data_IF_865594618394
#
_entry.id   IF_865594618394
#
_cell.length_a   1.000
_cell.length_b   1.000
_cell.length_c   1.000
_cell.angle_alpha   90.00
_cell.angle_beta   90.00
_cell.angle_gamma   90.00
#
_symmetry.space_group_name_H-M   'P 1'
#
loop_
_entity.id
_entity.type
_entity.pdbx_description
1 polymer ?
#
# COMPACT_ATOMS: atom_id res chain seq x y z
N UNK A 1 -2.04 18.03 4.86
CA UNK A 1 -2.35 17.49 5.84
C UNK A 1 -1.45 15.93 6.09
N UNK A 2 -1.46 15.55 6.99
CA UNK A 2 -0.86 14.13 7.12
C UNK A 2 -2.05 13.16 8.15
N UNK A 3 -2.76 12.14 7.94
CA UNK A 3 -3.59 11.28 8.59
C UNK A 3 -3.13 10.08 8.69
N UNK A 4 -3.36 9.21 9.70
CA UNK A 4 -2.98 8.03 10.35
C UNK A 4 -4.68 7.39 10.38
N UNK A 5 -4.55 6.38 9.45
CA UNK A 5 -5.88 5.54 9.06
C UNK A 5 -5.74 4.18 9.98
N UNK A 6 -6.71 4.18 10.63
CA UNK A 6 -6.72 2.33 11.19
C UNK A 6 -8.17 1.79 11.58
N UNK A 7 -7.95 0.59 10.51
CA UNK A 7 -9.22 0.11 10.23
C UNK A 7 -10.10 -0.38 11.21
N UNK A 8 -11.05 -0.21 11.39
CA UNK A 8 -12.22 -0.88 12.65
C UNK A 8 -12.16 -2.20 12.20
N UNK A 9 -12.19 -3.13 11.18
CA UNK A 9 -12.29 -4.17 10.87
C UNK A 9 -11.24 -4.98 9.72
N UNK A 10 -11.99 -5.81 8.94
CA UNK A 10 -11.38 -6.28 7.45
C UNK A 10 -11.67 -4.86 6.77
N UNK A 11 -10.86 -5.38 5.39
CA UNK A 11 -10.78 -4.18 4.82
C UNK A 11 -11.35 -4.61 3.31
N UNK A 12 -11.56 -4.68 2.10
CA UNK A 12 -11.94 -4.71 1.07
C UNK A 12 -11.26 -3.67 -0.40
N UNK A 13 -10.36 -4.37 -0.75
CA UNK A 13 -10.04 -3.31 -1.97
C UNK A 13 -9.99 -4.15 -3.25
N UNK A 14 -11.48 -3.58 -4.14
CA UNK A 14 -11.38 -4.31 -5.35
C UNK A 14 -10.04 -4.47 -6.13
N UNK A 15 -9.39 -5.25 -7.23
CA UNK A 15 -9.13 -4.97 -8.19
C UNK A 15 -10.17 -4.42 -9.40
N UNK A 16 -9.99 -4.20 -10.47
CA UNK A 16 -9.97 -3.70 -11.71
C UNK A 16 -10.94 -4.96 -12.81
N UNK A 17 -11.06 -5.94 -12.30
CA UNK A 17 -11.54 -6.97 -12.95
C UNK A 17 -13.17 -7.17 -13.26
N UNK A 18 -12.93 -7.47 -13.56
CA UNK A 18 -14.92 -7.64 -13.91
C UNK A 18 -15.15 -8.76 -12.76
N UNK A 19 -16.50 -8.64 -12.07
CA UNK A 19 -16.83 -9.44 -10.89
C UNK A 19 -18.84 -9.37 -11.26
N UNK A 20 -18.82 -10.40 -12.11
CA UNK A 20 -20.08 -10.53 -12.41
C UNK A 20 -20.76 -11.79 -11.57
N UNK A 21 -21.67 -11.03 -11.12
CA UNK A 21 -22.45 -12.51 -10.07
C UNK A 21 -22.79 -13.78 -11.17
N UNK A 22 -22.41 -14.77 -10.97
CA UNK A 22 -22.68 -16.26 -11.59
C UNK A 22 -21.72 -16.34 -12.39
N UNK A 23 -20.70 -15.86 -13.25
CA UNK A 23 -19.46 -15.97 -13.58
C UNK A 23 -18.46 -16.54 -12.91
N UNK A 24 -18.01 -15.88 -12.12
CA UNK A 24 -17.26 -16.07 -10.83
C UNK A 24 -17.60 -15.66 -9.35
N UNK A 25 -17.16 -17.11 -8.76
CA UNK A 25 -17.48 -17.05 -7.43
C UNK A 25 -16.63 -16.53 -6.23
N UNK A 26 -15.42 -16.22 -6.98
CA UNK A 26 -14.20 -15.55 -5.92
C UNK A 26 -13.62 -14.45 -6.31
N UNK A 27 -13.57 -13.75 -5.36
CA UNK A 27 -12.52 -12.22 -5.90
C UNK A 27 -11.76 -12.24 -4.62
N UNK A 28 -10.37 -12.08 -5.18
CA UNK A 28 -9.24 -11.23 -4.14
C UNK A 28 -9.46 -9.31 -4.05
N UNK A 29 -9.00 -9.36 -2.67
CA UNK A 29 -8.51 -8.17 -2.83
C UNK A 29 -7.36 -7.20 -3.20
N UNK A 30 -7.03 -6.67 -3.77
CA UNK A 30 -5.58 -5.90 -3.95
C UNK A 30 -5.19 -4.96 -2.83
N UNK A 31 -3.81 -5.67 -2.23
CA UNK A 31 -2.76 -4.66 -1.21
C UNK A 31 -1.69 -4.60 -1.96
N UNK A 32 -1.33 -3.31 -1.61
CA UNK A 32 -1.47 -1.83 -1.18
C UNK A 32 -2.91 -1.67 -1.88
N UNK A 33 -3.81 -0.55 -1.69
CA UNK A 33 -4.72 0.07 -2.30
C UNK A 33 -4.27 1.18 -3.21
N UNK A 34 -4.72 1.16 -4.52
CA UNK A 34 -3.93 2.22 -5.08
C UNK A 34 -4.54 3.76 -4.62
N UNK A 35 -3.41 4.95 -5.05
CA UNK A 35 -3.79 6.15 -4.32
C UNK A 35 -5.71 6.79 -4.49
N UNK A 36 -6.11 6.25 -5.33
CA UNK A 36 -7.17 6.70 -6.18
C UNK A 36 -8.20 6.46 -4.96
N UNK A 37 -8.34 5.15 -4.02
CA UNK A 37 -9.26 4.84 -2.78
C UNK A 37 -8.70 5.95 -2.20
N UNK A 38 -7.87 6.73 -2.00
CA UNK A 38 -7.89 7.20 -0.74
C UNK A 38 -7.95 8.81 -1.12
N UNK A 39 -8.12 8.83 -2.61
CA UNK A 39 -8.73 10.35 -2.78
C UNK A 39 -10.19 10.48 -3.06
N UNK A 40 -10.81 9.07 -3.35
CA UNK A 40 -11.93 9.05 -3.19
C UNK A 40 -12.51 8.75 -1.81
N UNK A 41 -11.92 8.15 -0.70
CA UNK A 41 -12.25 8.42 0.64
C UNK A 41 -12.51 9.67 1.41
N UNK A 42 -11.76 10.65 0.96
CA UNK A 42 -11.30 12.38 1.18
C UNK A 42 -12.06 12.74 0.82
N UNK A 43 -12.24 12.64 -0.33
CA UNK A 43 -13.47 13.45 -0.83
C UNK A 43 -15.15 12.90 -0.76
N UNK A 44 -14.90 11.85 -0.48
CA UNK A 44 -16.41 11.54 0.50
C UNK A 44 -16.69 12.14 1.67
N UNK A 45 -15.44 12.18 2.75
CA UNK A 45 -15.14 13.18 3.92
C UNK A 45 -15.65 14.01 3.81
N UNK A 46 -14.69 14.75 3.01
CA UNK A 46 -15.08 16.33 2.82
C UNK A 46 -16.44 16.41 2.54
N UNK A 47 -17.28 15.96 1.74
CA UNK A 47 -18.70 15.79 1.58
C UNK A 47 -20.01 16.09 2.45
N UNK A 48 -19.59 14.80 3.33
CA UNK A 48 -20.38 14.59 4.41
C UNK A 48 -20.56 15.51 5.61
N UNK A 49 -19.12 16.12 5.43
CA UNK A 49 -19.01 17.16 6.50
C UNK A 49 -19.42 19.10 5.82
N UNK A 50 -19.69 18.71 4.58
CA UNK A 50 -19.97 20.12 3.91
C UNK A 50 -21.07 19.69 2.56
N UNK A 51 -22.46 18.96 3.27
CA UNK A 51 -23.59 18.82 2.47
C UNK A 51 -24.05 20.02 1.31
N UNK A 52 -23.92 20.82 2.11
CA UNK A 52 -24.46 22.01 1.06
C UNK A 52 -23.40 22.43 0.01
N UNK A 53 -22.54 21.83 -0.70
CA UNK A 53 -21.43 21.87 -1.35
C UNK A 53 -21.46 20.63 -2.02
N UNK A 54 -22.90 19.75 -1.73
CA UNK A 54 -22.27 18.42 -2.93
C UNK A 54 -23.15 18.69 -4.00
N UNK A 55 -23.78 19.94 -4.62
CA UNK A 55 -24.34 20.01 -5.87
C UNK A 55 -23.35 20.94 -6.68
N UNK A 56 -21.81 20.91 -5.63
CA UNK A 56 -20.62 21.66 -6.56
C UNK A 56 -19.67 20.45 -7.61
N UNK A 57 -20.48 18.97 -7.13
CA UNK A 57 -19.27 17.80 -7.10
C UNK A 57 -19.06 17.75 -8.97
N UNK A 58 -18.09 17.78 -9.22
CA UNK A 58 -17.42 17.42 -10.61
C UNK A 58 -17.76 18.40 -11.23
N UNK A 59 -18.00 20.21 -11.13
CA UNK A 59 -18.30 21.41 -11.58
C UNK A 59 -16.61 21.61 -11.57
N UNK A 60 -16.79 23.00 -12.45
CA UNK A 60 -15.57 24.14 -12.01
C UNK A 60 -15.20 24.61 -10.59
N UNK A 61 -16.88 24.67 -9.80
CA UNK A 61 -16.61 24.86 -8.08
C UNK A 61 -16.26 24.05 -7.41
N UNK A 62 -16.05 22.92 -7.81
CA UNK A 62 -15.51 21.99 -7.08
C UNK A 62 -14.44 22.37 -5.94
N UNK A 63 -15.11 21.95 -4.86
CA UNK A 63 -13.58 22.49 -3.53
C UNK A 63 -12.85 21.15 -3.57
N UNK A 64 -13.29 19.99 -4.15
CA UNK A 64 -12.13 18.98 -3.62
C UNK A 64 -11.18 19.13 -5.17
N UNK A 65 -11.52 19.95 -6.20
CA UNK A 65 -10.66 19.78 -7.34
C UNK A 65 -9.13 20.10 -7.34
N UNK A 66 -8.73 20.77 -6.33
CA UNK A 66 -7.09 20.83 -5.72
C UNK A 66 -7.05 19.31 -4.61
N UNK A 67 -7.56 18.98 -4.60
CA UNK A 67 -7.45 17.57 -3.73
C UNK A 67 -6.08 16.43 -4.21
N UNK A 68 -4.68 16.60 -3.84
CA UNK A 68 -3.91 15.87 -3.80
C UNK A 68 -3.35 14.97 -3.35
N UNK A 69 -3.06 13.49 -3.55
CA UNK A 69 -2.30 12.67 -2.38
C UNK A 69 -0.81 12.40 -2.86
N UNK A 70 -0.14 12.80 -1.67
CA UNK A 70 1.39 13.17 -1.70
C UNK A 70 2.39 12.15 -1.60
N UNK A 71 1.67 11.39 -0.49
CA UNK A 71 2.61 10.31 0.33
C UNK A 71 1.39 9.53 0.69
N UNK A 72 2.06 8.25 0.71
CA UNK A 72 1.45 6.59 1.54
C UNK A 72 2.56 6.05 2.05
N UNK A 73 2.15 5.76 2.70
CA UNK A 73 3.31 4.93 3.97
C UNK A 73 2.41 4.82 4.55
N UNK A 74 3.18 2.99 5.63
CA UNK A 74 2.75 2.28 6.21
C UNK A 74 3.39 2.51 8.02
N UNK A 75 2.36 2.08 9.05
CA UNK A 75 3.18 2.19 10.29
C UNK A 75 2.83 0.56 10.60
N UNK A 76 3.87 -0.34 11.05
CA UNK A 76 3.59 -1.21 11.28
C UNK A 76 4.28 -1.40 12.89
N UNK A 77 3.75 -1.84 13.67
CA UNK A 77 4.59 -2.23 15.27
C UNK A 77 4.74 -0.69 15.29
N UNK A 78 4.09 0.47 15.06
CA UNK A 78 4.58 1.50 15.88
C UNK A 78 5.51 2.69 14.50
N UNK A 79 6.31 1.77 13.91
CA UNK A 79 7.32 2.37 13.31
C UNK A 79 6.86 2.34 11.35
N UNK A 80 7.52 3.45 10.84
CA UNK A 80 6.85 4.00 9.44
C UNK A 80 7.74 3.31 8.61
N UNK A 81 6.94 2.55 7.59
CA UNK A 81 7.63 1.75 6.23
C UNK A 81 6.95 2.26 5.09
N UNK A 82 7.96 2.05 4.36
CA UNK A 82 7.76 2.54 2.92
C UNK A 82 8.02 1.55 1.99
N UNK A 83 7.68 1.62 0.68
CA UNK A 83 7.67 0.43 -0.05
C UNK A 83 8.84 0.38 -0.39
N UNK A 84 9.64 -1.04 -0.77
CA UNK A 84 10.64 -1.44 -1.18
C UNK A 84 11.52 -0.83 -2.25
N UNK A 85 12.44 0.28 -2.72
CA UNK A 85 12.82 0.19 -3.82
C UNK A 85 13.63 -1.28 -4.63
N UNK A 86 12.77 -1.36 -6.70
CA UNK A 86 13.09 -2.38 -6.79
C UNK A 86 14.08 -2.90 -7.49
N UNK A 87 15.25 -1.79 -7.03
CA UNK A 87 16.83 -2.66 -7.05
C UNK A 87 17.31 -2.83 -5.95
N UNK A 88 16.55 -3.10 -4.39
CA UNK A 88 16.31 -3.94 -3.20
C UNK A 88 15.99 -5.28 -3.55
N UNK A 89 17.09 -6.01 -3.18
CA UNK A 89 16.70 -8.05 -3.75
C UNK A 89 17.23 -8.82 -2.91
N UNK A 90 16.27 -9.57 -1.90
CA UNK A 90 16.44 -10.60 -0.98
C UNK A 90 17.96 -11.98 -1.95
N UNK A 91 18.51 -11.90 -1.05
CA UNK A 91 19.64 -13.45 -1.43
C UNK A 91 19.14 -14.65 -1.05
N UNK A 92 18.88 -15.21 -2.61
CA UNK A 92 18.16 -16.97 -2.02
C UNK A 92 18.68 -17.32 -1.58
N UNK A 93 20.67 -17.54 -1.32
CA UNK A 93 21.52 -18.62 -0.73
C UNK A 93 21.76 -18.20 0.79
N UNK A 94 20.82 -17.38 1.32
CA UNK A 94 20.56 -17.18 2.93
C UNK A 94 19.38 -17.62 2.75
N UNK A 95 19.12 -19.33 3.33
CA UNK A 95 17.72 -19.77 3.69
C UNK A 95 17.67 -19.12 5.01
N UNK A 96 16.19 -18.57 5.53
CA UNK A 96 15.97 -18.01 6.75
C UNK A 96 16.82 -18.90 7.92
N UNK A 97 17.78 -18.40 8.45
CA UNK A 97 18.47 -19.00 9.30
C UNK A 97 17.42 -18.25 10.42
N UNK A 98 16.78 -18.94 10.90
CA UNK A 98 16.05 -18.78 12.18
C UNK A 98 14.07 -18.73 11.78
N UNK A 99 13.41 -20.18 11.74
CA UNK A 99 12.36 -20.11 12.20
C UNK A 99 12.13 -20.20 13.53
N UNK A 100 11.97 -19.62 14.62
CA UNK A 100 11.74 -20.34 15.74
C UNK A 100 10.50 -21.01 15.73
N UNK A 101 10.89 -22.63 16.21
CA UNK A 101 9.77 -23.35 16.33
C UNK A 101 8.86 -22.51 17.09
N UNK A 102 7.62 -22.65 16.63
CA UNK A 102 6.53 -22.12 17.18
C UNK A 102 6.60 -22.32 18.66
N UNK A 103 6.78 -21.46 19.16
CA UNK A 103 6.42 -21.11 20.79
C UNK A 103 4.76 -20.51 20.56
N UNK A 104 4.13 -21.24 21.75
CA UNK A 104 2.77 -20.85 21.30
C UNK A 104 2.60 -19.62 21.70
N UNK A 105 2.11 -18.60 21.10
CA UNK A 105 1.63 -17.09 21.78
C UNK A 105 2.77 -15.87 21.28
N UNK A 106 3.54 -15.73 20.60
CA UNK A 106 4.72 -15.22 19.84
C UNK A 106 4.25 -14.98 18.56
N UNK A 107 3.63 -14.15 17.89
CA UNK A 107 4.58 -14.33 16.33
C UNK A 107 5.94 -13.70 16.27
N UNK A 108 6.37 -14.09 15.39
CA UNK A 108 8.02 -13.24 15.33
C UNK A 108 7.59 -12.70 14.18
N UNK A 109 8.26 -11.44 13.73
CA UNK A 109 8.36 -10.26 12.98
C UNK A 109 9.07 -11.16 12.42
N UNK A 110 8.91 -10.98 10.84
CA UNK A 110 9.85 -11.87 9.74
C UNK A 110 10.88 -10.62 9.49
N UNK A 111 11.90 -10.82 9.18
CA UNK A 111 12.78 -9.53 8.52
C UNK A 111 13.67 -10.71 7.62
N UNK A 112 13.85 -10.09 6.39
CA UNK A 112 14.04 -10.14 5.17
C UNK A 112 15.59 -9.18 4.42
N UNK A 113 17.02 -10.09 4.82
CA UNK A 113 17.97 -9.07 4.57
C UNK A 113 17.85 -9.16 3.21
N UNK A 114 17.94 -7.94 2.15
CA UNK A 114 17.86 -7.46 1.18
C UNK A 114 19.25 -6.42 1.15
N UNK A 115 19.63 -6.82 -0.30
CA UNK A 115 20.85 -5.94 -0.92
C UNK A 115 20.62 -5.24 -1.99
N UNK A 116 21.57 -4.02 -2.24
CA UNK A 116 21.37 -3.22 -3.27
C UNK A 116 22.14 -3.67 -4.68
N UNK A 117 21.15 -3.44 -5.54
CA UNK A 117 21.85 -4.32 -7.13
C UNK A 117 23.39 -3.46 -7.53
N UNK A 118 23.99 -3.66 -8.40
CA UNK A 118 25.53 -2.69 -8.26
C UNK A 118 25.16 -2.90 -9.83
N UNK A 119 25.31 -1.33 -10.35
CA UNK A 119 25.86 -1.35 -11.98
C UNK A 119 26.88 -1.77 -12.40
N UNK A 120 26.06 -2.57 -13.68
CA UNK A 120 27.53 -3.01 -14.27
C UNK A 120 28.02 -1.77 -15.32
N UNK A 121 29.30 -1.90 -15.57
CA UNK A 121 29.64 -1.28 -16.51
C UNK A 121 29.51 -1.57 -17.99
N UNK A 122 29.34 -3.26 -18.30
CA UNK A 122 28.60 -3.51 -19.43
C UNK A 122 27.43 -3.41 -19.73
N UNK A 123 27.17 -2.83 -20.86
CA UNK A 123 26.13 -2.22 -21.37
C UNK A 123 25.70 -3.22 -22.18
N UNK A 124 24.47 -3.00 -22.32
CA UNK A 124 23.41 -3.99 -23.06
C UNK A 124 22.67 -2.71 -24.11
N UNK A 125 22.28 -3.95 -25.38
CA UNK A 125 21.95 -3.06 -26.42
C UNK A 125 20.44 -3.10 -26.11
N UNK A 126 19.62 -2.42 -26.12
CA UNK A 126 18.31 -2.08 -26.35
C UNK A 126 17.74 -2.02 -27.84
N UNK A 127 16.78 -2.06 -28.01
CA UNK A 127 15.81 -1.69 -29.10
C UNK A 127 15.77 0.15 -28.88
N UNK A 128 15.92 0.72 -28.03
CA UNK A 128 16.56 2.30 -28.31
C UNK A 128 17.79 2.56 -28.59
N UNK A 129 18.06 3.48 -29.06
CA UNK A 129 19.73 3.71 -29.46
C UNK A 129 20.56 4.05 -28.20
N UNK A 130 19.71 4.20 -27.31
CA UNK A 130 20.04 3.91 -25.52
C UNK A 130 21.11 3.07 -25.40
N UNK A 131 22.43 3.13 -24.93
CA UNK A 131 23.47 2.01 -23.97
C UNK A 131 22.58 1.83 -22.88
N UNK A 132 22.38 1.17 -22.42
CA UNK A 132 21.41 0.30 -21.01
C UNK A 132 22.88 -0.11 -19.55
N UNK A 133 23.20 0.34 -18.92
CA UNK A 133 23.95 -0.38 -17.83
C UNK A 133 22.68 -1.73 -17.31
N UNK A 134 23.49 -2.72 -17.02
CA UNK A 134 22.68 -4.11 -16.01
C UNK A 134 22.63 -3.56 -15.27
N UNK A 135 21.41 -4.10 -14.26
CA UNK A 135 21.92 -4.47 -13.01
C UNK A 135 22.37 -5.79 -12.40
N UNK A 136 23.05 -5.74 -11.60
CA UNK A 136 23.89 -7.69 -11.03
C UNK A 136 23.91 -7.16 -9.73
N UNK A 137 24.10 -9.13 -9.24
CA UNK A 137 24.64 -9.10 -8.19
C UNK A 137 25.30 -10.58 -8.43
N UNK A 138 26.47 -10.81 -7.10
CA UNK A 138 27.43 -12.01 -7.23
C UNK A 138 26.41 -13.21 -7.04
N UNK A 139 25.59 -13.23 -6.14
CA UNK A 139 24.90 -13.92 -5.65
C UNK A 139 23.29 -14.36 -6.72
N UNK A 140 22.62 -15.82 -6.35
CA UNK A 140 21.47 -15.47 -6.50
C UNK A 140 20.40 -14.86 -5.88
N UNK A 141 19.82 -13.90 -6.38
CA UNK A 141 18.83 -12.97 -5.78
C UNK A 141 16.87 -12.71 -6.28
N UNK A 142 16.38 -12.35 -5.82
CA UNK A 142 15.18 -12.78 -6.42
C UNK A 142 14.50 -11.07 -5.69
N UNK A 143 13.11 -10.28 -6.36
CA UNK A 143 12.51 -9.14 -5.73
C UNK A 143 11.78 -9.49 -5.05
N UNK A 144 11.53 -8.45 -3.65
CA UNK A 144 10.92 -8.51 -2.43
C UNK A 144 9.43 -8.26 -2.89
N UNK A 145 8.41 -9.41 -3.39
CA UNK A 145 7.15 -9.01 -3.45
C UNK A 145 6.04 -8.04 -2.30
N UNK A 146 5.36 -7.18 -2.23
CA UNK A 146 5.06 -6.77 -1.23
C UNK A 146 6.36 -6.10 0.35
N UNK A 147 7.61 -6.12 -0.38
CA UNK A 147 8.88 -5.77 0.69
C UNK A 147 8.08 -3.93 1.50
N UNK A 148 9.20 -4.28 2.46
CA UNK A 148 8.81 -2.31 2.74
C UNK A 148 10.03 -2.15 3.59
N UNK A 149 10.52 -0.81 3.59
CA UNK A 149 11.96 -0.41 4.47
C UNK A 149 11.68 0.13 5.68
N UNK A 150 12.68 0.55 6.18
CA UNK A 150 12.28 1.64 7.09
C UNK A 150 12.66 3.03 6.96
N UNK A 151 12.36 4.21 7.52
CA UNK A 151 12.18 4.98 6.79
C UNK A 151 14.33 5.72 7.32
N UNK A 152 14.67 5.27 7.94
CA UNK A 152 16.23 5.27 8.00
C UNK A 152 16.98 4.49 6.51
N UNK A 153 16.73 3.39 6.88
CA UNK A 153 17.09 2.70 5.27
C UNK A 153 16.50 3.41 3.85
N UNK A 154 15.65 3.60 4.11
CA UNK A 154 15.16 4.33 2.68
C UNK A 154 16.10 5.92 2.32
N UNK A 155 16.57 6.48 3.68
CA UNK A 155 17.04 7.54 3.57
C UNK A 155 18.54 7.36 3.39
N UNK A 156 19.12 6.29 3.85
CA UNK A 156 20.65 6.01 3.38
C UNK A 156 20.78 5.54 2.40
N UNK A 157 19.23 4.72 1.63
CA UNK A 157 19.13 4.17 0.23
C UNK A 157 19.14 5.42 -0.51
N UNK A 158 18.64 6.81 -0.34
CA UNK A 158 18.31 7.53 -1.52
C UNK A 158 19.74 8.65 -1.54
N UNK A 159 20.51 8.54 -0.30
CA UNK A 159 21.60 9.00 0.02
C UNK A 159 23.00 8.07 -0.45
N UNK A 160 22.71 7.10 -1.32
CA UNK A 160 23.39 5.86 -1.77
C UNK A 160 24.96 5.86 -0.97
N UNK A 161 24.19 5.29 0.14
CA UNK A 161 24.91 4.46 1.31
C UNK A 161 24.59 3.02 1.56
N UNK A 162 23.84 2.72 1.24
CA UNK A 162 22.87 1.78 1.64
C UNK A 162 23.62 0.38 0.86
N UNK A 163 24.41 0.08 1.43
CA UNK A 163 24.47 -1.88 1.05
C UNK A 163 24.09 -2.54 0.84
N UNK A 164 23.16 -2.89 2.62
CA UNK A 164 21.90 -3.99 2.98
C UNK A 164 21.04 -3.63 3.62
N UNK A 165 20.06 -3.90 4.08
CA UNK A 165 18.91 -3.87 4.76
C UNK A 165 18.36 -4.45 5.40
N UNK A 166 17.36 -4.92 6.44
CA UNK A 166 16.12 -5.48 6.95
C UNK A 166 15.11 -5.21 6.09
N UNK A 167 14.19 -5.78 5.69
CA UNK A 167 13.02 -5.48 5.22
C UNK A 167 11.88 -6.20 5.63
N UNK A 168 11.05 -5.63 5.54
CA UNK A 168 9.55 -6.48 6.16
C UNK A 168 8.70 -6.99 4.73
N UNK A 169 7.60 -7.81 5.02
CA UNK A 169 6.93 -7.96 4.03
C UNK A 169 4.85 -7.62 4.89
N UNK A 170 4.33 -7.27 3.79
CA UNK A 170 2.95 -6.14 4.23
C UNK A 170 2.23 -7.69 4.08
N UNK A 171 2.55 -8.51 3.52
CA UNK A 171 1.34 -9.73 3.86
C UNK A 171 1.85 -10.46 4.94
N UNK A 172 2.79 -10.07 6.04
CA UNK A 172 3.33 -11.22 7.14
C UNK A 172 2.31 -10.22 7.94
N UNK A 173 1.93 -9.16 8.18
CA UNK A 173 0.78 -8.11 8.98
C UNK A 173 -0.66 -8.35 8.49
N UNK A 174 -0.41 -9.09 7.21
CA UNK A 174 -2.15 -8.75 7.03
C UNK A 174 -2.64 -10.88 7.11
N UNK A 175 -4.27 -10.57 7.64
CA UNK A 175 -4.67 -11.97 7.81
C UNK A 175 -5.66 -11.70 6.78
N UNK A 176 -5.92 -12.89 5.97
CA UNK A 176 -6.98 -13.21 4.97
C UNK A 176 -7.90 -13.47 5.65
N UNK A 177 -9.31 -13.22 5.54
CA UNK A 177 -10.45 -13.90 6.17
C UNK A 177 -11.80 -14.06 4.93
N UNK A 178 -11.85 -15.01 4.77
CA UNK A 178 -13.11 -15.46 3.86
C UNK A 178 -14.39 -15.21 4.36
N UNK A 179 -15.34 -14.50 3.30
CA UNK A 179 -16.91 -14.00 3.78
C UNK A 179 -17.23 -14.41 2.34
N UNK A 180 -18.34 -15.74 2.74
CA UNK A 180 -19.39 -16.42 1.61
C UNK A 180 -20.65 -15.38 1.44
N UNK A 181 -21.06 -14.84 0.43
CA UNK A 181 -22.46 -13.90 0.63
C UNK A 181 -23.00 -14.54 -1.01
N UNK A 182 -24.28 -14.29 -0.21
CA UNK A 182 -25.27 -14.86 -1.23
C UNK A 182 -26.31 -13.74 -1.58
N UNK A 183 -26.79 -14.23 -2.75
CA UNK A 183 -27.77 -12.83 -3.21
C UNK A 183 -29.24 -13.48 -2.80
N UNK A 184 -30.41 -12.78 -2.14
CA UNK A 184 -31.23 -13.25 -1.84
C UNK A 184 -32.62 -12.82 -2.92
N UNK A 185 -33.36 -13.23 -3.03
CA UNK A 185 -34.40 -12.87 -3.80
C UNK A 185 -35.16 -12.19 -2.51
N UNK A 186 -35.50 -10.92 -2.70
CA UNK A 186 -36.29 -9.77 -1.87
C UNK A 186 -37.65 -9.66 -1.76
N UNK A 187 -38.39 -10.59 -2.60
CA UNK A 187 -39.20 -10.76 -2.43
C UNK A 187 -40.39 -12.33 -1.82
N UNK A 188 -39.25 -13.14 -2.46
CA UNK A 188 -39.09 -14.74 -1.95
C UNK A 188 -38.39 -14.82 -0.64
N UNK A 189 -37.21 -14.27 -0.31
CA UNK A 189 -36.50 -14.36 1.08
C UNK A 189 -35.45 -15.71 0.53
N UNK A 190 -35.66 -16.19 -0.73
CA UNK A 190 -35.00 -17.45 -0.91
C UNK A 190 -33.43 -16.53 -1.24
N UNK A 191 -32.75 -17.86 -1.23
CA UNK A 191 -31.21 -17.44 -1.98
C UNK A 191 -31.61 -17.47 -3.57
N UNK A 192 -30.94 -17.09 -4.47
CA UNK A 192 -31.26 -17.31 -5.88
C UNK A 192 -29.89 -18.24 -6.24
N UNK A 193 -30.49 -19.02 -7.14
CA UNK A 193 -29.53 -20.25 -7.09
C UNK A 193 -28.13 -19.85 -7.99
N UNK A 194 -26.90 -20.29 -8.29
CA UNK A 194 -26.01 -19.85 -8.78
C UNK A 194 -25.19 -18.32 -8.65
N UNK A 195 -25.59 -18.24 -7.07
CA UNK A 195 -24.93 -16.68 -7.16
C UNK A 195 -24.51 -16.75 -5.64
N UNK A 196 -23.83 -17.91 -5.26
CA UNK A 196 -22.82 -17.81 -4.11
C UNK A 196 -21.77 -16.85 -4.70
N UNK A 197 -21.07 -16.33 -4.14
CA UNK A 197 -19.52 -15.38 -4.10
C UNK A 197 -19.18 -15.62 -2.84
N UNK A 198 -17.25 -15.71 -3.14
CA UNK A 198 -16.70 -15.13 -1.74
C UNK A 198 -15.56 -14.46 -2.04
N UNK A 199 -15.51 -13.30 -1.03
CA UNK A 199 -14.16 -12.35 -0.70
C UNK A 199 -13.28 -12.24 0.22
N UNK A 200 -12.53 -12.42 -0.37
CA UNK A 200 -11.17 -12.39 0.81
C UNK A 200 -11.26 -11.17 1.30
N UNK A 201 -11.57 -10.48 2.45
CA UNK A 201 -10.83 -9.41 3.15
C UNK A 201 -9.88 -9.96 4.02
N UNK A 202 -9.44 -8.71 4.23
CA UNK A 202 -7.95 -8.54 4.42
C UNK A 202 -8.43 -7.46 6.38
N UNK A 203 -7.64 -8.63 6.81
CA UNK A 203 -7.27 -7.76 8.52
C UNK A 203 -5.96 -7.45 8.99
N UNK A 204 -5.83 -5.96 8.36
CA UNK A 204 -4.46 -5.37 8.95
C UNK A 204 -3.86 -5.72 10.54
N UNK A 205 -3.23 -6.29 11.54
CA UNK A 205 -2.47 -6.58 12.52
C UNK A 205 -1.21 -5.81 12.59
N UNK A 206 -2.28 -4.74 13.71
CA UNK A 206 -1.05 -3.70 14.25
C UNK A 206 -0.04 -3.17 13.37
N UNK A 207 -0.84 -2.69 12.06
CA UNK A 207 -0.72 -1.86 11.12
C UNK A 207 -1.37 -0.74 10.62
N UNK A 208 -1.27 0.63 10.26
CA UNK A 208 -1.63 1.63 10.13
C UNK A 208 -1.55 2.26 8.24
N UNK A 209 -2.45 2.82 7.85
CA UNK A 209 -2.31 3.25 6.73
C UNK A 209 -1.91 5.21 6.52
N UNK A 210 -0.47 5.36 6.59
CA UNK A 210 -0.59 6.85 6.72
C UNK A 210 -0.46 7.47 5.18
N UNK A 211 -1.43 8.72 5.56
CA UNK A 211 -1.84 9.25 4.38
C UNK A 211 -1.50 10.56 4.01
N UNK A 212 -0.23 11.73 4.01
CA UNK A 212 -0.43 12.76 3.15
C UNK A 212 -0.91 12.89 1.98
N UNK A 213 -1.91 14.47 2.20
CA UNK A 213 -2.36 14.51 1.40
C UNK A 213 -2.31 16.47 1.31
N UNK A 214 -2.91 17.29 0.40
CA UNK A 214 -3.34 18.80 0.05
C UNK A 214 -4.65 19.15 -0.72
N UNK A 215 -5.10 20.19 -0.28
CA UNK A 215 -5.83 20.90 -1.34
C UNK A 215 -7.23 20.68 -1.08
N UNK A 216 -7.43 20.18 0.93
CA UNK A 216 -8.57 20.28 0.98
C UNK A 216 -8.52 20.20 2.52
N UNK A 217 -9.66 20.48 3.19
CA UNK A 217 -9.28 20.55 4.79
C UNK A 217 -10.44 20.11 5.58
N UNK A 218 -9.90 19.18 6.25
CA UNK A 218 -10.91 18.15 7.16
C UNK A 218 -10.68 17.88 8.47
N UNK A 219 -11.49 17.70 9.56
CA UNK A 219 -11.67 17.29 11.29
C UNK A 219 -10.21 16.69 11.22
N UNK A 220 -9.51 16.77 12.49
CA UNK A 220 -8.42 16.29 13.04
C UNK A 220 -8.22 14.96 12.69
N UNK A 221 -9.85 14.51 13.08
CA UNK A 221 -10.35 13.40 13.53
C UNK A 221 -11.34 12.86 13.28
N UNK A 222 -11.95 11.27 12.83
CA UNK A 222 -13.39 11.14 12.63
C UNK A 222 -13.19 9.36 11.96
N UNK A 223 -14.14 9.45 11.38
CA UNK A 223 -14.02 8.34 10.66
C UNK A 223 -14.55 8.51 8.68
N UNK A 224 -13.60 7.72 8.51
CA UNK A 224 -14.06 7.56 6.49
C UNK A 224 -14.33 6.36 6.28
N UNK A 225 -15.22 6.45 5.53
CA UNK A 225 -15.53 4.81 4.68
C UNK A 225 -13.99 4.93 3.44
N UNK A 226 -13.67 3.31 3.98
CA UNK A 226 -13.00 3.50 2.78
C UNK A 226 -12.74 1.82 2.70
N UNK A 227 -12.22 1.53 0.72
CA UNK A 227 -12.49 0.60 -0.14
C UNK A 227 -13.73 0.18 -0.31
N UNK A 228 -14.29 -1.07 -0.59
CA UNK A 228 -15.25 -1.61 -1.14
C UNK A 228 -16.24 -2.26 0.34
N UNK A 229 -17.15 -2.85 0.27
CA UNK A 229 -17.98 -3.53 1.86
C UNK A 229 -18.65 -2.91 2.48
N UNK A 230 -18.57 -1.47 2.23
CA UNK A 230 -19.13 -0.41 3.35
C UNK A 230 -18.06 -0.12 4.54
N UNK A 231 -16.71 -0.47 4.19
CA UNK A 231 -15.93 -0.66 5.16
C UNK A 231 -15.77 0.74 5.92
N UNK A 232 -15.08 0.73 7.03
CA UNK A 232 -14.65 2.11 7.48
C UNK A 232 -13.73 1.90 8.15
N UNK A 233 -13.21 2.84 8.64
CA UNK A 233 -11.79 3.18 9.29
C UNK A 233 -11.86 4.42 10.10
N UNK A 234 -11.34 4.17 11.30
CA UNK A 234 -10.98 5.46 12.18
C UNK A 234 -9.44 6.48 11.58
N UNK A 235 -9.55 7.57 11.51
CA UNK A 235 -8.27 8.73 10.93
C UNK A 235 -8.17 9.34 12.14
N UNK A 236 -6.53 9.64 12.34
CA UNK A 236 -6.30 10.74 13.04
C UNK A 236 -4.99 11.57 12.11
N UNK A 237 -5.34 12.83 12.89
CA UNK A 237 -4.40 13.95 12.13
C UNK A 237 -2.98 13.53 12.94
N UNK A 238 -1.86 13.33 12.39
CA UNK A 238 -0.57 13.16 12.66
C UNK A 238 0.46 13.92 12.98
N UNK A 239 1.46 14.61 13.20
CA UNK A 239 2.39 15.80 12.94
C UNK A 239 2.87 15.35 11.85
N UNK A 240 3.67 16.08 10.90
CA UNK A 240 4.74 15.65 9.88
C UNK A 240 5.74 15.30 10.56
N UNK A 241 5.97 14.29 9.95
CA UNK A 241 7.71 14.01 9.90
C UNK A 241 7.92 14.52 8.93
N UNK A 242 9.50 14.74 9.40
CA UNK A 242 10.12 15.34 8.78
C UNK A 242 10.56 14.44 6.85
N UNK A 243 9.80 15.24 6.01
CA UNK A 243 9.68 14.35 4.55
C UNK A 243 11.16 13.40 4.45
N UNK A 244 10.93 13.06 3.62
CA UNK A 244 12.34 12.19 3.00
C UNK A 244 12.70 13.29 1.84
N UNK A 245 13.44 13.93 2.07
CA UNK A 245 13.59 15.31 0.89
C UNK A 245 15.04 15.18 0.91
N UNK A 246 15.40 15.09 -0.16
CA UNK A 246 16.61 15.22 -0.89
C UNK A 246 16.75 16.12 -1.52
N UNK A 247 17.38 17.46 -1.60
CA UNK A 247 17.87 18.72 -2.47
C UNK A 247 18.24 18.15 -3.93
N UNK A 248 17.93 18.37 -4.82
CA UNK A 248 18.25 17.65 -6.07
C UNK A 248 19.99 18.57 -6.44
N UNK A 249 20.73 18.25 -6.21
CA UNK A 249 22.47 18.34 -6.91
C UNK A 249 22.36 18.07 -8.12
N UNK A 250 23.28 19.47 -8.75
CA UNK A 250 23.81 18.95 -10.47
C UNK A 250 24.26 17.63 -10.40
N UNK A 251 24.12 16.83 -11.24
CA UNK A 251 24.43 15.43 -11.70
C UNK A 251 23.73 14.25 -11.65
N UNK A 252 24.06 13.44 -11.19
CA UNK A 252 22.79 11.50 -11.37
C UNK A 252 22.10 11.26 -9.87
N UNK A 253 21.16 11.64 -10.24
CA UNK A 253 20.07 11.23 -9.36
C UNK A 253 19.16 9.82 -9.33
N UNK A 254 19.37 9.36 -7.62
CA UNK A 254 17.97 8.23 -8.11
C UNK A 254 16.77 9.26 -8.02
N UNK A 255 15.83 8.57 -9.21
CA UNK A 255 14.10 8.48 -8.36
C UNK A 255 13.76 7.81 -7.82
N UNK A 256 12.70 7.72 -6.37
CA UNK A 256 12.15 6.97 -6.03
C UNK A 256 10.46 7.17 -5.96
N UNK A 257 9.95 6.51 -6.72
CA UNK A 257 8.56 6.63 -6.99
C UNK A 257 7.77 5.68 -5.39
N UNK A 258 7.27 6.51 -4.41
CA UNK A 258 5.84 5.78 -3.84
C UNK A 258 4.83 5.61 -3.74
N UNK A 259 4.38 4.93 -5.41
CA UNK A 259 3.14 4.79 -5.47
C UNK A 259 3.40 3.06 -5.58
N UNK A 260 1.98 2.05 -5.41
CA UNK A 260 1.80 1.02 -5.78
C UNK A 260 1.51 0.94 -7.26
#
# INVERSE_FOLDING_TARGET
>A
MLIKITPFDTLFFRDGKPFNMGDETWTDGIFPPYPSVFYGALRTLYFANHIDEFKKVNTEEDPTKNLKIKNIFYRIHGCNFYPIPLDLVEIKSKKQTNTPEKEYGKEYEREYEVVNLKISEQKIISSKDEKLNMLYYDDEVMGLDDGVISKGDLHEYLAGKLENATAEKISDNIKKESKISIKKDRLKGNSEDGKLYRLDLLRLVDFDICVEFEGIDIPDRGYLKIGGENKAAYYMRIDKYPGISSKLKDGKFKLYINTP
#
